data_IF_236428231557
#
_entry.id   IF_236428231557
#
_cell.length_a   1.000
_cell.length_b   1.000
_cell.length_c   1.000
_cell.angle_alpha   90.00
_cell.angle_beta   90.00
_cell.angle_gamma   90.00
#
_symmetry.space_group_name_H-M   'P 1'
#
loop_
_entity.id
_entity.type
_entity.pdbx_description
1 polymer ?
#
# COMPACT_ATOMS: atom_id res chain seq x y z
N UNK A 1 8.40 -7.50 -18.73
CA UNK A 1 8.23 -8.83 -18.13
C UNK A 1 6.83 -8.54 -16.78
N UNK A 2 6.36 -9.13 -16.28
CA UNK A 2 5.56 -9.10 -14.68
C UNK A 2 6.57 -9.46 -13.88
N UNK A 3 6.74 -8.74 -13.03
CA UNK A 3 7.39 -8.88 -11.54
C UNK A 3 6.81 -9.62 -10.55
N UNK A 4 6.86 -10.71 -9.93
CA UNK A 4 6.15 -11.33 -8.84
C UNK A 4 5.63 -10.65 -7.88
N UNK A 5 4.54 -9.81 -7.31
CA UNK A 5 4.05 -9.41 -6.08
C UNK A 5 4.62 -9.98 -4.62
N UNK A 6 5.72 -9.48 -4.03
CA UNK A 6 6.24 -10.09 -2.61
C UNK A 6 5.14 -9.68 -1.70
N UNK A 7 4.30 -10.96 -1.09
CA UNK A 7 3.59 -10.67 -0.38
C UNK A 7 3.74 -10.75 0.90
N UNK A 8 5.42 -10.91 1.31
CA UNK A 8 6.14 -10.99 2.56
C UNK A 8 7.01 -9.64 2.83
N UNK A 9 7.41 -9.20 1.79
CA UNK A 9 7.76 -7.22 1.54
C UNK A 9 6.20 -6.49 2.07
N UNK A 10 5.26 -6.62 1.62
CA UNK A 10 4.06 -6.03 1.78
C UNK A 10 3.45 -6.07 3.28
N UNK A 11 3.47 -7.06 3.71
CA UNK A 11 2.74 -7.37 5.31
C UNK A 11 3.84 -7.03 6.17
N UNK A 12 5.20 -6.99 5.85
CA UNK A 12 6.16 -6.32 6.58
C UNK A 12 5.98 -4.97 6.63
N UNK A 13 6.04 -4.18 5.16
CA UNK A 13 5.37 -2.66 5.36
C UNK A 13 4.26 -2.32 5.70
N UNK A 14 3.15 -3.00 5.80
CA UNK A 14 1.55 -2.13 5.69
C UNK A 14 1.07 -2.77 7.06
N UNK A 15 0.86 -1.61 7.64
CA UNK A 15 -0.04 -1.59 8.82
C UNK A 15 -1.57 -1.59 9.02
N UNK A 16 -1.93 -0.87 8.26
CA UNK A 16 -3.69 -0.87 7.71
C UNK A 16 -3.76 -0.55 6.19
N UNK A 17 -5.03 -0.99 6.12
CA UNK A 17 -5.54 -0.45 5.02
C UNK A 17 -7.21 -0.09 4.97
N UNK A 18 -7.01 1.10 4.43
CA UNK A 18 -8.53 1.74 4.17
C UNK A 18 -8.93 1.78 2.59
N UNK A 19 -10.22 1.36 2.68
CA UNK A 19 -10.80 1.28 1.66
C UNK A 19 -11.65 2.47 1.46
N UNK A 20 -11.95 2.96 0.39
CA UNK A 20 -12.27 4.49 0.20
C UNK A 20 -13.11 4.27 -0.57
N UNK A 21 -12.75 3.76 -1.56
CA UNK A 21 -13.99 3.26 -3.14
C UNK A 21 -13.32 1.70 -3.67
N UNK A 22 -13.84 0.84 -4.70
CA UNK A 22 -13.73 -0.13 -5.11
C UNK A 22 -12.26 0.07 -5.70
N UNK A 23 -12.15 1.32 -5.95
CA UNK A 23 -10.58 1.77 -7.07
C UNK A 23 -9.32 2.10 -5.79
N UNK A 24 -9.93 2.58 -4.95
CA UNK A 24 -9.35 4.15 -3.89
C UNK A 24 -8.88 2.99 -3.02
N UNK A 25 -8.03 2.82 -2.83
CA UNK A 25 -7.14 2.24 -1.27
C UNK A 25 -6.08 2.87 -0.67
N UNK A 26 -5.75 3.48 0.51
CA UNK A 26 -4.94 3.98 1.31
C UNK A 26 -3.86 2.97 2.03
N UNK A 27 -2.45 2.58 1.93
CA UNK A 27 -2.03 1.69 3.06
C UNK A 27 -1.45 2.87 4.15
N UNK A 28 -1.69 2.78 5.48
CA UNK A 28 -0.60 3.06 6.42
C UNK A 28 0.52 1.75 6.44
N UNK A 29 1.47 3.09 5.91
CA UNK A 29 2.58 2.01 6.46
C UNK A 29 2.84 1.96 8.25
N UNK A 30 3.36 0.72 8.63
CA UNK A 30 4.41 0.79 10.35
C UNK A 30 4.97 1.81 10.55
N UNK A 31 6.18 2.54 9.25
CA UNK A 31 6.72 3.71 9.62
C UNK A 31 6.03 5.17 10.34
N UNK A 32 4.79 4.43 10.15
CA UNK A 32 4.05 6.07 10.49
C UNK A 32 3.65 7.28 9.27
N UNK A 33 4.22 6.45 7.96
CA UNK A 33 4.36 7.02 6.68
C UNK A 33 3.28 6.79 5.86
N UNK A 34 2.32 7.69 5.34
CA UNK A 34 1.08 7.54 4.71
C UNK A 34 1.23 7.91 2.97
N UNK A 35 1.72 6.99 2.46
CA UNK A 35 1.64 6.69 0.84
C UNK A 35 0.36 7.03 0.23
N UNK A 36 -0.11 8.28 -0.24
CA UNK A 36 -1.16 8.55 -0.67
C UNK A 36 -0.13 8.18 -2.18
N UNK A 37 -1.37 7.87 -3.31
CA UNK A 37 -0.57 8.23 -4.83
C UNK A 37 0.28 9.61 -5.14
N UNK A 38 1.09 9.43 -5.56
CA UNK A 38 2.12 10.80 -6.34
C UNK A 38 1.55 10.54 -7.43
N UNK A 39 0.62 11.68 -7.61
CA UNK A 39 0.00 12.35 -9.00
C UNK A 39 1.51 12.49 -9.84
N UNK A 40 1.74 11.95 -10.90
CA UNK A 40 2.54 12.45 -11.97
C UNK A 40 2.20 12.49 -12.95
#
# INVERSE_FOLDING_TARGET
MLEQFDDNLFNALVEKITILSPAHFVFSLKSGMSIDEILD
#
